data_IF_263564220911
#
_entry.id   IF_263564220911
#
_cell.length_a   1.000
_cell.length_b   1.000
_cell.length_c   1.000
_cell.angle_alpha   90.00
_cell.angle_beta   90.00
_cell.angle_gamma   90.00
#
_symmetry.space_group_name_H-M   'P 1'
#
loop_
_entity.id
_entity.type
_entity.pdbx_description
1 polymer ?
#
# COMPACT_ATOMS: atom_id res chain seq x y z
N UNK A 1 -26.26 16.76 0.12
CA UNK A 1 -26.27 15.52 1.12
C UNK A 1 -25.18 14.97 0.86
N UNK A 2 -25.02 14.54 2.06
CA UNK A 2 -23.57 13.98 1.50
C UNK A 2 -23.85 12.57 1.26
N UNK A 3 -22.91 12.37 0.18
CA UNK A 3 -23.06 10.63 -0.40
C UNK A 3 -22.30 9.61 0.25
N UNK A 4 -23.41 8.61 0.15
CA UNK A 4 -22.82 7.31 1.34
C UNK A 4 -21.51 7.08 0.54
N UNK A 5 -19.93 7.32 1.34
CA UNK A 5 -18.62 6.64 0.81
C UNK A 5 -18.54 5.61 0.66
N UNK A 6 -19.47 4.53 1.38
CA UNK A 6 -19.52 3.18 1.09
C UNK A 6 -19.97 3.19 -0.30
N UNK A 7 -20.53 3.47 -0.74
CA UNK A 7 -21.23 3.15 -2.08
C UNK A 7 -20.33 3.57 -2.88
N UNK A 8 -20.06 4.75 -3.11
CA UNK A 8 -19.57 5.77 -4.01
C UNK A 8 -17.92 4.93 -4.22
N UNK A 9 -17.67 4.42 -2.90
CA UNK A 9 -16.56 3.61 -3.27
C UNK A 9 -16.32 2.31 -3.53
N UNK A 10 -17.60 1.63 -3.78
CA UNK A 10 -17.29 0.50 -3.51
C UNK A 10 -17.25 -0.18 -5.32
N UNK A 11 -16.85 0.95 -6.51
CA UNK A 11 -16.07 0.79 -7.60
C UNK A 11 -14.91 1.08 -6.94
N UNK A 12 -14.43 2.07 -6.48
CA UNK A 12 -13.43 2.58 -6.24
C UNK A 12 -12.48 2.04 -5.29
N UNK A 13 -13.22 1.30 -4.42
CA UNK A 13 -12.16 -0.14 -3.60
C UNK A 13 -11.68 -1.11 -4.56
N UNK A 14 -12.60 -1.20 -5.16
CA UNK A 14 -11.71 -2.12 -6.85
C UNK A 14 -10.75 -1.68 -6.82
N UNK A 15 -11.05 -0.58 -7.34
CA UNK A 15 -9.51 0.17 -8.37
C UNK A 15 -8.30 0.18 -7.17
N UNK A 16 -8.73 0.99 -6.16
CA UNK A 16 -8.15 1.12 -5.20
C UNK A 16 -6.98 0.10 -4.80
N UNK A 17 -8.26 -1.26 -4.46
CA UNK A 17 -6.86 -2.68 -4.29
C UNK A 17 -6.45 -3.01 -5.24
N UNK A 18 -6.79 -2.99 -6.47
CA UNK A 18 -5.71 -3.53 -7.69
C UNK A 18 -4.30 -2.37 -8.25
N UNK A 19 -4.65 -1.26 -7.55
CA UNK A 19 -3.58 -0.30 -7.47
C UNK A 19 -2.51 -0.37 -6.48
N UNK A 20 -3.08 -0.37 -5.07
CA UNK A 20 -2.09 -1.42 -4.41
C UNK A 20 -1.04 -2.66 -4.77
N UNK A 21 -2.35 -3.61 -5.67
CA UNK A 21 -1.37 -4.63 -6.46
C UNK A 21 -0.49 -4.34 -6.79
N UNK A 22 -0.77 -3.14 -7.75
CA UNK A 22 0.26 -2.81 -8.62
C UNK A 22 1.73 -2.41 -7.88
N UNK A 23 1.43 -1.47 -6.95
CA UNK A 23 2.27 -1.06 -6.78
C UNK A 23 3.22 -2.14 -5.59
N UNK A 24 2.33 -3.28 -4.68
CA UNK A 24 2.97 -4.27 -3.96
C UNK A 24 4.25 -5.09 -5.10
N UNK A 25 3.60 -5.43 -6.33
CA UNK A 25 4.55 -6.16 -7.43
C UNK A 25 5.39 -5.38 -7.64
N UNK A 26 5.77 -3.92 -7.94
CA UNK A 26 6.41 -3.22 -8.63
C UNK A 26 7.52 -2.79 -7.25
N UNK A 27 7.79 -3.50 -6.25
CA UNK A 27 7.79 -3.17 -5.18
C UNK A 27 9.29 -4.47 -4.65
N UNK A 28 8.03 -5.89 -5.02
CA UNK A 28 8.76 -6.87 -5.00
C UNK A 28 9.96 -7.36 -5.97
N UNK A 29 9.01 -6.81 -7.51
CA UNK A 29 10.23 -6.74 -8.81
C UNK A 29 11.65 -6.29 -8.48
N UNK A 30 11.55 -4.77 -7.83
CA UNK A 30 12.25 -4.22 -7.40
C UNK A 30 13.36 -4.75 -6.62
N UNK A 31 13.55 -5.22 -5.81
CA UNK A 31 14.09 -6.07 -4.97
C UNK A 31 14.35 -7.57 -5.57
N UNK A 32 14.35 -7.71 -6.78
CA UNK A 32 14.28 -9.35 -7.61
C UNK A 32 14.17 -10.21 -6.84
N UNK A 33 12.87 -10.19 -6.08
CA UNK A 33 11.61 -11.43 -5.47
C UNK A 33 11.25 -11.84 -6.22
N UNK A 34 10.58 -13.30 -6.58
CA UNK A 34 9.98 -13.64 -6.99
C UNK A 34 8.87 -14.15 -6.24
N UNK A 35 7.15 -14.53 -6.63
CA UNK A 35 6.88 -14.54 -5.88
C UNK A 35 6.34 -15.32 -4.46
N UNK A 36 7.45 -16.64 -5.07
CA UNK A 36 7.21 -17.89 -4.27
C UNK A 36 8.35 -17.17 -2.54
N UNK A 37 8.98 -16.48 -3.37
CA UNK A 37 10.62 -15.81 -2.56
C UNK A 37 9.70 -14.71 -2.09
N UNK A 38 9.03 -14.12 -2.12
CA UNK A 38 8.59 -13.20 -0.96
C UNK A 38 7.00 -13.74 -0.22
N UNK A 39 6.70 -14.49 -0.67
CA UNK A 39 5.87 -15.49 0.36
C UNK A 39 6.48 -16.49 1.45
N UNK A 40 7.29 -17.01 1.25
CA UNK A 40 8.68 -17.48 1.93
C UNK A 40 8.91 -16.40 3.07
N UNK A 41 9.23 -15.31 2.78
CA UNK A 41 9.32 -14.29 3.37
C UNK A 41 8.88 -13.77 4.42
N UNK A 42 7.60 -13.11 3.85
CA UNK A 42 6.69 -13.18 4.69
C UNK A 42 5.65 -14.18 5.27
N UNK A 43 6.32 -15.05 5.44
CA UNK A 43 5.52 -16.22 6.03
C UNK A 43 4.33 -16.26 5.73
N UNK A 44 3.95 -16.40 4.29
CA UNK A 44 2.51 -16.96 3.85
C UNK A 44 2.67 -18.49 3.24
N UNK A 45 1.78 -19.01 3.96
CA UNK A 45 1.58 -20.45 3.44
C UNK A 45 1.70 -21.07 2.30
N UNK A 46 0.84 -20.00 0.91
CA UNK A 46 0.76 -20.27 -0.35
C UNK A 46 1.44 -19.08 -0.82
N UNK A 47 2.43 -18.95 -1.91
CA UNK A 47 2.77 -18.27 -2.87
C UNK A 47 1.28 -17.44 -3.72
N UNK A 48 0.44 -18.25 -3.63
CA UNK A 48 -0.68 -17.41 -4.52
C UNK A 48 -1.72 -16.55 -3.56
N UNK A 49 -1.49 -16.38 -2.88
CA UNK A 49 -1.97 -15.51 -1.68
C UNK A 49 -1.07 -14.00 -2.01
N UNK A 50 0.25 -14.33 -2.72
CA UNK A 50 0.87 -13.54 -3.13
C UNK A 50 0.59 -12.43 -4.36
N UNK A 51 0.02 -13.71 -5.06
CA UNK A 51 -0.59 -13.54 -6.34
C UNK A 51 -2.22 -12.79 -6.37
N UNK A 52 -2.97 -12.83 -5.46
CA UNK A 52 -4.11 -12.79 -5.12
C UNK A 52 -3.65 -11.14 -4.51
N UNK A 53 -2.97 -10.75 -4.05
CA UNK A 53 -2.87 -9.28 -3.38
C UNK A 53 -2.01 -8.34 -4.47
N UNK A 54 -1.37 -9.37 -5.85
CA UNK A 54 -1.31 -8.08 -6.87
C UNK A 54 -2.20 -8.05 -7.54
N UNK A 55 -3.23 -9.30 -7.67
CA UNK A 55 -4.29 -8.92 -8.32
C UNK A 55 -5.41 -7.97 -7.78
N UNK A 56 -4.93 -7.35 -6.87
CA UNK A 56 -6.11 -6.77 -6.22
C UNK A 56 -6.86 -7.69 -5.45
N UNK A 57 -6.74 -8.69 -4.73
CA UNK A 57 -7.70 -9.59 -4.29
C UNK A 57 -7.38 -9.21 -2.46
N UNK A 58 -8.17 -9.17 -1.90
CA UNK A 58 -7.35 -9.49 -0.45
C UNK A 58 -7.12 -8.09 -0.26
N UNK A 59 -6.45 -8.53 1.05
CA UNK A 59 -4.89 -7.19 1.71
C UNK A 59 -4.21 -7.87 2.87
N UNK A 60 -3.13 -7.34 3.19
CA UNK A 60 -2.03 -7.65 3.69
C UNK A 60 -2.65 -7.21 5.23
N UNK A 61 -2.86 -8.15 5.85
CA UNK A 61 -3.06 -8.34 7.38
C UNK A 61 -2.37 -6.92 8.44
N UNK A 62 -2.87 -6.54 8.78
CA UNK A 62 -2.02 -5.38 10.07
C UNK A 62 -0.78 -5.74 10.36
N UNK A 63 -1.01 -7.12 11.40
CA UNK A 63 0.03 -7.76 11.90
C UNK A 63 1.04 -8.38 11.17
N UNK A 64 1.13 -7.93 9.90
CA UNK A 64 1.89 -8.79 8.83
C UNK A 64 2.52 -7.57 8.40
N UNK A 65 2.33 -6.28 8.64
CA UNK A 65 3.21 -4.93 7.77
C UNK A 65 4.39 -5.09 8.29
N UNK A 66 5.08 -4.99 9.27
CA UNK A 66 5.80 -5.10 9.71
C UNK A 66 6.88 -6.09 8.44
N UNK A 67 6.82 -7.27 8.82
CA UNK A 67 7.36 -8.27 8.06
C UNK A 67 7.28 -7.55 6.68
N UNK A 68 6.44 -7.14 5.95
CA UNK A 68 5.98 -7.15 4.50
C UNK A 68 6.97 -5.86 4.40
N UNK A 69 7.17 -4.96 5.04
CA UNK A 69 8.46 -3.76 5.06
C UNK A 69 9.76 -3.74 4.91
N UNK A 70 9.83 -4.48 5.93
CA UNK A 70 11.47 -5.50 5.57
C UNK A 70 11.21 -6.43 4.69
N UNK A 71 11.03 -7.26 4.42
CA UNK A 71 10.86 -8.49 3.23
C UNK A 71 10.98 -7.07 2.32
N UNK A 72 10.05 -6.06 1.83
CA UNK A 72 10.53 -5.60 0.29
C UNK A 72 11.63 -4.54 -0.07
N UNK A 73 12.04 -4.48 1.49
CA UNK A 73 13.24 -3.23 2.20
C UNK A 73 12.75 -2.15 2.04
N UNK A 74 11.17 -1.47 2.45
CA UNK A 74 10.93 -0.26 2.19
C UNK A 74 10.67 -0.04 3.81
N UNK A 75 10.98 1.30 4.56
CA UNK A 75 10.84 2.00 5.93
C UNK A 75 9.17 1.40 6.23
N UNK A 76 9.22 1.06 7.51
CA UNK A 76 7.95 0.52 8.05
C UNK A 76 6.75 2.39 7.47
N UNK A 77 7.33 2.60 8.54
CA UNK A 77 6.12 3.85 8.44
C UNK A 77 5.45 4.47 7.06
N UNK A 78 7.11 4.06 5.98
CA UNK A 78 6.50 4.79 4.59
C UNK A 78 5.89 3.92 4.22
N UNK A 79 5.79 2.82 3.95
CA UNK A 79 5.38 0.79 3.85
C UNK A 79 4.03 1.13 3.63
N UNK A 80 2.97 1.59 5.44
CA UNK A 80 1.98 1.28 6.26
C UNK A 80 1.28 3.04 5.53
N UNK A 81 1.88 4.23 5.75
CA UNK A 81 1.51 5.19 4.99
C UNK A 81 0.55 5.04 3.73
N UNK A 82 1.61 4.53 2.92
CA UNK A 82 0.88 4.02 1.56
C UNK A 82 0.34 3.16 1.29
N UNK A 83 0.61 2.02 2.15
CA UNK A 83 -0.54 1.12 1.84
C UNK A 83 -1.82 2.10 2.80
N UNK A 84 -1.83 2.10 3.58
CA UNK A 84 -3.42 3.12 4.02
C UNK A 84 -4.14 3.59 2.54
N UNK A 85 -3.22 4.30 1.97
CA UNK A 85 -3.94 4.79 1.00
C UNK A 85 -5.22 4.76 0.29
N UNK A 86 -4.33 3.31 -0.10
CA UNK A 86 -4.88 2.18 -0.70
C UNK A 86 -5.59 1.42 -0.02
N UNK A 87 -5.40 0.75 1.34
CA UNK A 87 -6.25 0.21 1.70
C UNK A 87 -7.47 0.85 2.69
N UNK A 88 -7.28 2.01 2.76
CA UNK A 88 -8.38 2.52 4.27
C UNK A 88 -8.17 3.91 3.59
N UNK A 89 -8.54 4.47 2.77
CA UNK A 89 -8.40 6.01 2.46
C UNK A 89 -9.22 7.14 3.24
N UNK A 90 -10.37 6.43 3.96
CA UNK A 90 -10.59 7.42 4.83
C UNK A 90 -9.59 7.66 6.38
N UNK A 91 -8.76 6.68 6.93
CA UNK A 91 -8.14 6.36 7.92
C UNK A 91 -7.01 7.46 7.48
N UNK A 92 -6.43 7.27 6.15
CA UNK A 92 -5.28 8.21 5.58
C UNK A 92 -5.53 9.37 5.72
N UNK A 93 -6.47 9.85 5.30
CA UNK A 93 -7.26 11.31 5.10
C UNK A 93 -7.46 11.80 6.30
N UNK A 94 -7.62 11.06 7.43
CA UNK A 94 -7.52 11.76 8.73
C UNK A 94 -6.16 12.17 9.40
N UNK A 95 -5.59 11.01 9.07
CA UNK A 95 -3.82 10.81 9.65
C UNK A 95 -3.38 11.75 8.95
N UNK A 96 -3.12 12.19 7.88
CA UNK A 96 -2.22 12.48 6.99
C UNK A 96 -2.85 13.50 6.32
N UNK A 97 -3.94 13.49 5.37
CA UNK A 97 -4.69 14.96 4.77
C UNK A 97 -4.06 14.88 3.59
N UNK A 98 -4.08 16.03 3.04
CA UNK A 98 -3.67 16.18 1.92
C UNK A 98 -1.98 16.02 1.18
N UNK A 99 -1.24 16.58 2.77
CA UNK A 99 -0.10 16.75 2.29
C UNK A 99 0.71 15.38 1.93
N UNK A 100 0.22 14.24 1.95
CA UNK A 100 0.48 13.02 1.35
C UNK A 100 -0.35 12.74 -0.32
N UNK A 101 -0.65 13.18 -0.52
CA UNK A 101 -1.10 12.99 -1.72
C UNK A 101 0.03 13.35 -3.26
N UNK A 102 0.46 11.97 -3.51
CA UNK A 102 1.56 12.14 -4.26
C UNK A 102 1.25 13.36 -5.48
N UNK A 103 0.15 13.66 -5.75
CA UNK A 103 0.64 14.80 -7.14
C UNK A 103 0.46 15.93 -6.84
N UNK A 104 0.76 16.05 -5.19
CA UNK A 104 0.93 17.36 -4.43
C UNK A 104 1.95 17.61 -4.17
N UNK A 105 2.94 16.18 -3.70
CA UNK A 105 4.26 16.24 -3.79
C UNK A 105 4.81 17.03 -4.23
N UNK A 106 5.45 17.66 -4.02
CA UNK A 106 6.76 18.12 -5.31
C UNK A 106 7.96 17.56 -4.97
N UNK A 107 8.22 17.30 -5.06
CA UNK A 107 9.77 16.57 -5.00
C UNK A 107 10.72 17.70 -4.20
N UNK A 108 9.92 18.36 -4.34
CA UNK A 108 10.99 19.53 -3.10
C UNK A 108 10.20 20.19 -1.87
N UNK A 109 9.62 19.18 -1.66
CA UNK A 109 9.07 19.54 -0.43
C UNK A 109 9.90 18.55 0.49
N UNK A 110 9.72 17.97 0.03
CA UNK A 110 10.18 17.41 0.54
C UNK A 110 11.12 16.98 1.35
N UNK A 111 10.98 18.37 0.76
CA UNK A 111 11.75 18.62 1.58
C UNK A 111 11.97 19.08 2.42
N UNK A 112 11.87 19.57 2.35
CA UNK A 112 11.61 19.21 2.71
C UNK A 112 11.86 19.43 3.30
N UNK A 113 12.33 19.37 3.90
CA UNK A 113 12.62 18.95 4.38
C UNK A 113 12.69 18.99 5.25
N UNK A 114 12.34 19.75 5.14
CA UNK A 114 12.24 19.61 6.50
C UNK A 114 11.81 19.27 6.77
N UNK A 115 11.13 18.96 6.18
CA UNK A 115 10.57 18.92 6.62
C UNK A 115 10.84 18.03 7.40
N UNK A 116 11.18 18.01 7.12
CA UNK A 116 11.37 17.53 7.08
C UNK A 116 11.42 17.11 7.87
#
# INVERSE_FOLDING_TARGET
>A
MYSNPQKLSSIGVVQLRREAGLWLRELREARGLSQRKLADRVGAEYYTFISQLESGRGRIPPDRYLLWAEALGVEPRRFVRTLLRYYDPVTHGILFGRDDAPELRQPALAENPATA
#
